data_IF_593449972275
#
_entry.id   IF_593449972275
#
_cell.length_a   1.000
_cell.length_b   1.000
_cell.length_c   1.000
_cell.angle_alpha   90.00
_cell.angle_beta   90.00
_cell.angle_gamma   90.00
#
_symmetry.space_group_name_H-M   'P 1'
#
loop_
_entity.id
_entity.type
_entity.pdbx_description
1 polymer ?
#
# COMPACT_ATOMS: atom_id res chain seq x y z
N UNK A 1 -10.91 20.16 -31.31
CA UNK A 1 -12.53 19.43 -31.48
C UNK A 1 -13.42 20.50 -32.10
N UNK A 2 -13.46 21.55 -32.09
CA UNK A 2 -14.28 22.35 -32.66
C UNK A 2 -14.13 21.85 -34.81
N UNK A 3 -13.37 21.84 -35.18
CA UNK A 3 -12.51 22.14 -36.63
C UNK A 3 -13.54 20.74 -37.16
N UNK A 4 -13.49 19.29 -36.42
CA UNK A 4 -13.69 18.35 -36.78
C UNK A 4 -15.08 18.23 -37.22
N UNK A 5 -15.76 19.07 -36.15
CA UNK A 5 -17.68 18.75 -36.64
C UNK A 5 -17.97 19.73 -37.41
N UNK A 6 -17.39 21.01 -37.42
CA UNK A 6 -17.67 21.52 -38.70
C UNK A 6 -17.48 20.49 -40.02
N UNK A 7 -16.37 20.52 -39.90
CA UNK A 7 -16.15 19.42 -41.59
C UNK A 7 -17.41 18.19 -41.55
N UNK A 8 -17.53 17.89 -40.97
CA UNK A 8 -18.05 16.75 -40.78
C UNK A 8 -19.73 17.20 -41.23
N UNK A 9 -19.87 17.95 -40.58
CA UNK A 9 -21.75 18.84 -41.06
C UNK A 9 -21.36 19.71 -42.34
N UNK A 10 -20.71 19.95 -42.78
CA UNK A 10 -20.34 20.82 -44.61
C UNK A 10 -20.48 19.61 -45.29
N UNK A 11 -20.14 18.69 -44.86
CA UNK A 11 -20.25 17.21 -46.14
C UNK A 11 -20.70 16.38 -46.17
N UNK A 12 -22.44 16.26 -45.02
CA UNK A 12 -23.14 15.83 -44.95
C UNK A 12 -24.60 16.72 -45.83
N UNK A 13 -24.58 17.51 -45.74
CA UNK A 13 -25.53 18.69 -46.23
C UNK A 13 -25.02 19.27 -48.09
N UNK A 14 -24.05 18.59 -48.19
CA UNK A 14 -23.93 19.32 -49.71
C UNK A 14 -23.44 18.25 -50.72
N UNK A 15 -24.14 17.18 -50.70
CA UNK A 15 -23.96 16.08 -51.31
C UNK A 15 -25.38 15.65 -52.61
N UNK A 16 -25.13 16.17 -53.98
CA UNK A 16 -26.46 15.76 -54.84
C UNK A 16 -27.13 14.65 -54.37
N UNK A 17 -27.85 13.95 -55.16
CA UNK A 17 -28.94 13.16 -55.11
C UNK A 17 -28.60 11.62 -55.74
N UNK A 18 -28.01 11.11 -55.40
CA UNK A 18 -27.56 9.64 -56.44
C UNK A 18 -27.94 8.66 -55.31
N UNK A 19 -28.91 7.92 -55.69
CA UNK A 19 -29.73 6.50 -55.71
C UNK A 19 -30.04 6.46 -54.43
N UNK A 20 -31.21 5.55 -53.82
CA UNK A 20 -31.59 5.02 -52.50
C UNK A 20 -30.75 4.06 -51.46
N UNK A 21 -29.89 3.09 -52.27
CA UNK A 21 -28.98 2.38 -51.86
C UNK A 21 -27.90 3.54 -51.24
N UNK A 22 -27.57 4.46 -51.45
CA UNK A 22 -26.08 5.09 -50.96
C UNK A 22 -26.85 5.71 -49.65
N UNK A 23 -27.73 6.14 -49.71
CA UNK A 23 -28.77 6.72 -48.72
C UNK A 23 -28.83 5.93 -47.21
N UNK A 24 -29.17 4.86 -48.05
CA UNK A 24 -29.13 4.32 -46.88
C UNK A 24 -27.84 3.51 -46.28
N UNK A 25 -27.05 3.27 -46.80
CA UNK A 25 -25.50 3.25 -46.48
C UNK A 25 -24.94 3.94 -45.80
N UNK A 26 -25.16 5.38 -45.86
CA UNK A 26 -24.94 6.44 -45.13
C UNK A 26 -25.47 6.66 -43.58
N UNK A 27 -26.78 6.19 -43.59
CA UNK A 27 -27.57 6.26 -42.25
C UNK A 27 -27.34 4.81 -41.67
N UNK A 28 -26.77 3.72 -41.83
CA UNK A 28 -26.03 2.85 -41.76
C UNK A 28 -24.84 2.58 -40.85
N UNK A 29 -24.11 3.80 -41.86
CA UNK A 29 -22.51 3.83 -41.24
C UNK A 29 -23.01 5.41 -39.80
N UNK A 30 -23.65 5.78 -40.14
CA UNK A 30 -23.82 7.09 -39.19
C UNK A 30 -24.63 6.20 -37.81
N UNK A 31 -25.71 5.35 -38.22
CA UNK A 31 -26.21 4.89 -36.94
C UNK A 31 -25.07 3.76 -36.04
N UNK A 32 -24.05 3.31 -37.02
CA UNK A 32 -23.05 2.12 -36.46
C UNK A 32 -22.17 3.09 -35.81
N UNK A 33 -21.82 4.64 -35.97
CA UNK A 33 -21.07 5.56 -35.33
C UNK A 33 -21.48 6.00 -34.19
N UNK A 34 -22.88 5.91 -34.32
CA UNK A 34 -23.97 6.13 -33.01
C UNK A 34 -23.76 5.16 -32.00
N UNK A 35 -23.81 3.86 -31.86
CA UNK A 35 -23.80 2.57 -31.44
C UNK A 35 -22.13 2.77 -30.91
N UNK A 36 -21.31 3.11 -31.72
CA UNK A 36 -19.84 2.92 -31.10
C UNK A 36 -19.38 4.29 -29.84
N UNK A 37 -20.08 5.04 -30.52
CA UNK A 37 -19.93 6.14 -29.41
C UNK A 37 -20.80 6.36 -27.89
N UNK A 38 -22.13 5.19 -27.92
CA UNK A 38 -22.37 5.17 -27.00
C UNK A 38 -22.04 3.71 -25.60
N UNK A 39 -20.72 3.54 -26.34
CA UNK A 39 -19.69 2.39 -25.53
C UNK A 39 -19.20 3.00 -24.72
N UNK A 40 -19.47 3.64 -23.55
CA UNK A 40 -19.17 3.88 -22.54
C UNK A 40 -18.63 3.07 -21.64
N UNK A 41 -17.02 2.65 -21.59
CA UNK A 41 -16.78 1.31 -20.84
C UNK A 41 -16.93 2.01 -19.52
N UNK A 42 -17.64 1.19 -18.34
CA UNK A 42 -17.56 1.49 -17.39
C UNK A 42 -16.25 1.36 -16.77
N UNK A 43 -15.34 1.80 -16.51
CA UNK A 43 -14.56 1.51 -15.49
C UNK A 43 -15.60 0.57 -14.26
N UNK A 44 -15.27 -0.02 -14.02
CA UNK A 44 -15.97 -1.21 -12.56
C UNK A 44 -14.84 -1.00 -11.75
N UNK A 45 -15.02 -0.13 -10.62
CA UNK A 45 -14.96 -0.38 -9.34
C UNK A 45 -14.12 -2.02 -9.10
N UNK A 46 -12.96 -2.65 -9.13
CA UNK A 46 -12.99 -3.69 -8.22
C UNK A 46 -13.73 -3.12 -6.72
N UNK A 47 -14.64 -3.85 -6.08
CA UNK A 47 -15.50 -3.87 -5.42
C UNK A 47 -14.54 -4.37 -4.33
N UNK A 48 -13.49 -3.68 -3.69
CA UNK A 48 -12.77 -4.67 -2.89
C UNK A 48 -12.70 -5.61 -1.87
N UNK A 49 -12.50 -6.85 -1.58
CA UNK A 49 -12.82 -8.15 -1.33
C UNK A 49 -13.24 -7.77 0.16
N UNK A 50 -13.58 -8.61 1.03
CA UNK A 50 -13.93 -8.33 2.44
C UNK A 50 -12.78 -7.72 3.00
N UNK A 51 -13.26 -6.37 4.01
CA UNK A 51 -12.78 -5.87 4.43
C UNK A 51 -11.92 -7.17 5.72
N UNK A 52 -10.35 -6.83 6.05
CA UNK A 52 -9.69 -7.63 6.49
C UNK A 52 -9.97 -6.67 8.50
N UNK A 53 -10.35 -7.23 9.22
CA UNK A 53 -10.40 -6.90 10.39
C UNK A 53 -9.26 -7.08 11.22
N UNK A 54 -8.45 -8.31 11.19
CA UNK A 54 -7.54 -9.16 11.65
C UNK A 54 -6.52 -8.05 12.11
N UNK A 55 -5.86 -8.37 12.57
CA UNK A 55 -4.68 -7.63 13.47
C UNK A 55 -3.47 -8.12 12.68
N UNK A 56 -2.03 -7.71 12.52
CA UNK A 56 -0.90 -7.89 12.55
C UNK A 56 -0.44 -9.16 13.27
N UNK A 57 0.41 -10.26 12.73
CA UNK A 57 1.16 -10.95 14.10
C UNK A 57 1.97 -11.05 13.62
N UNK A 58 3.16 -11.52 15.34
CA UNK A 58 4.52 -11.65 15.17
C UNK A 58 4.44 -12.84 14.97
N UNK A 59 5.51 -13.38 13.32
CA UNK A 59 5.45 -14.92 13.24
C UNK A 59 6.90 -15.60 13.72
N UNK A 60 8.23 -14.81 13.76
CA UNK A 60 9.70 -14.54 14.47
C UNK A 60 10.40 -13.20 14.96
N UNK A 61 11.12 -13.65 15.77
CA UNK A 61 12.02 -12.20 16.00
C UNK A 61 13.28 -12.66 16.06
N UNK A 62 13.96 -12.05 15.35
CA UNK A 62 15.85 -12.55 15.41
C UNK A 62 16.70 -11.08 15.73
N UNK A 63 17.11 -11.38 17.44
CA UNK A 63 17.37 -12.50 18.44
C UNK A 63 16.30 -12.86 18.61
N UNK A 64 15.47 -14.45 18.97
CA UNK A 64 14.28 -14.60 19.26
C UNK A 64 13.95 -13.72 20.38
N UNK A 65 12.63 -13.32 20.92
CA UNK A 65 11.74 -12.43 21.91
C UNK A 65 12.43 -13.27 23.27
N UNK A 66 12.51 -12.62 24.27
CA UNK A 66 12.80 -13.79 25.60
C UNK A 66 14.56 -13.78 25.19
N UNK A 67 15.11 -13.82 23.99
CA UNK A 67 16.78 -14.41 23.68
C UNK A 67 17.86 -14.08 25.27
N UNK A 68 18.52 -15.03 25.50
CA UNK A 68 20.05 -15.00 25.88
C UNK A 68 21.08 -15.18 25.55
N UNK A 69 21.84 -14.55 26.19
CA UNK A 69 23.42 -14.23 25.46
C UNK A 69 23.59 -13.65 24.25
N UNK A 70 22.87 -12.63 24.47
CA UNK A 70 22.56 -11.54 22.77
C UNK A 70 23.56 -10.64 22.63
N UNK A 71 24.06 -10.91 21.65
CA UNK A 71 25.27 -10.10 21.37
C UNK A 71 25.06 -8.98 19.72
N UNK A 72 23.91 -9.35 19.28
CA UNK A 72 23.72 -8.62 17.83
C UNK A 72 22.74 -7.62 18.01
N UNK A 73 23.60 -6.28 18.04
CA UNK A 73 22.89 -4.80 18.05
C UNK A 73 21.70 -4.68 17.04
N UNK A 74 21.36 -6.01 16.16
CA UNK A 74 20.37 -5.34 15.14
C UNK A 74 18.60 -6.60 15.51
N UNK A 75 17.79 -6.07 15.24
CA UNK A 75 16.85 -6.85 15.73
C UNK A 75 15.85 -7.06 14.72
N UNK A 76 15.65 -8.11 14.40
CA UNK A 76 14.50 -8.19 12.95
C UNK A 76 12.90 -8.80 13.68
N UNK A 77 11.63 -8.42 13.63
CA UNK A 77 10.95 -8.79 13.92
C UNK A 77 9.91 -8.95 12.41
N UNK A 78 9.55 -10.39 12.60
CA UNK A 78 8.88 -10.75 11.47
C UNK A 78 7.30 -10.82 11.12
N UNK A 79 6.41 -10.36 10.46
CA UNK A 79 5.13 -10.40 10.78
C UNK A 79 4.41 -10.95 9.41
N UNK A 80 3.16 -11.75 9.53
CA UNK A 80 2.45 -12.39 8.78
C UNK A 80 2.15 -11.91 7.54
N UNK A 81 2.18 -10.41 7.86
CA UNK A 81 1.49 -9.49 6.68
C UNK A 81 2.74 -8.15 6.11
N UNK A 82 1.91 -7.23 5.60
CA UNK A 82 2.66 -6.13 5.39
C UNK A 82 1.98 -4.84 6.41
N UNK A 83 3.22 -4.46 6.84
CA UNK A 83 3.52 -3.49 8.33
C UNK A 83 3.58 -2.14 7.82
N UNK A 84 3.66 -1.25 8.39
CA UNK A 84 3.72 -0.06 9.09
C UNK A 84 4.14 0.55 10.26
N UNK A 85 4.84 1.36 10.42
CA UNK A 85 5.07 2.12 11.82
C UNK A 85 4.94 3.58 11.77
N UNK A 86 3.83 4.25 12.34
CA UNK A 86 3.14 5.57 13.28
C UNK A 86 4.22 6.09 14.08
N UNK A 87 4.84 7.52 13.61
CA UNK A 87 5.49 7.93 14.53
C UNK A 87 6.59 7.37 15.63
N UNK A 88 7.68 6.48 14.46
CA UNK A 88 8.57 5.50 15.21
C UNK A 88 9.16 6.16 16.00
N UNK A 89 9.57 7.30 15.73
CA UNK A 89 10.78 8.42 16.80
C UNK A 89 9.84 8.57 18.32
N UNK A 90 8.65 8.84 18.34
CA UNK A 90 8.21 9.58 19.02
C UNK A 90 7.48 7.98 20.24
N UNK A 91 7.22 7.33 19.64
CA UNK A 91 6.51 6.21 20.40
C UNK A 91 7.18 5.02 21.25
N UNK A 92 8.15 4.83 20.33
CA UNK A 92 9.09 3.39 20.41
C UNK A 92 10.52 3.58 21.41
N UNK A 93 10.06 3.07 22.70
CA UNK A 93 10.89 3.25 23.74
C UNK A 93 12.22 2.21 24.07
N UNK A 94 13.27 2.78 23.91
CA UNK A 94 14.03 1.22 23.42
C UNK A 94 15.01 1.23 25.42
N UNK A 95 14.83 0.47 26.76
CA UNK A 95 15.49 0.49 27.75
C UNK A 95 16.50 -0.43 27.62
N UNK A 96 17.44 -0.40 28.21
CA UNK A 96 18.07 1.15 29.03
C UNK A 96 18.32 2.14 28.17
N UNK A 97 17.88 2.99 28.20
CA UNK A 97 18.04 4.40 26.98
C UNK A 97 19.61 4.61 26.76
N UNK A 98 19.26 4.53 25.05
CA UNK A 98 20.54 4.72 24.27
C UNK A 98 20.94 5.95 24.35
N UNK A 99 22.51 6.33 24.31
CA UNK A 99 22.83 7.92 23.62
C UNK A 99 22.93 8.48 22.40
N UNK A 100 22.70 7.21 21.18
CA UNK A 100 22.37 7.76 20.30
C UNK A 100 20.85 6.73 19.50
N UNK A 101 20.12 7.22 19.43
CA UNK A 101 18.82 6.85 19.20
C UNK A 101 18.93 5.69 17.87
N UNK A 102 18.04 4.29 18.55
CA UNK A 102 18.06 3.36 17.84
C UNK A 102 17.49 3.61 16.31
N UNK A 103 17.82 2.93 15.14
CA UNK A 103 17.34 3.60 14.03
C UNK A 103 16.14 2.28 13.91
N UNK A 104 15.14 2.61 13.29
CA UNK A 104 13.98 1.95 13.51
C UNK A 104 13.04 2.02 12.15
N UNK A 105 13.07 1.28 11.42
CA UNK A 105 12.60 0.92 9.95
C UNK A 105 11.18 -0.29 9.46
N UNK A 106 10.23 -0.08 8.76
CA UNK A 106 9.63 -1.15 8.40
C UNK A 106 9.69 -1.55 7.05
N UNK A 107 9.99 -2.79 6.82
CA UNK A 107 10.35 -2.86 5.31
C UNK A 107 9.07 -4.29 4.63
N UNK A 108 8.31 -3.98 4.08
CA UNK A 108 7.71 -5.10 3.70
C UNK A 108 6.81 -5.61 4.78
N UNK A 109 7.12 -7.24 5.42
CA UNK A 109 6.71 -7.95 6.37
C UNK A 109 7.35 -7.76 7.51
N UNK A 110 8.30 -6.65 7.66
CA UNK A 110 9.22 -6.60 8.40
C UNK A 110 9.92 -5.39 9.32
N UNK A 111 9.39 -5.57 10.64
CA UNK A 111 10.71 -4.27 11.13
C UNK A 111 12.50 -4.96 11.08
N UNK A 112 12.70 -3.74 11.44
CA UNK A 112 14.44 -3.58 11.50
C UNK A 112 14.68 -2.82 12.97
N UNK A 113 15.51 -2.73 14.02
CA UNK A 113 16.06 -2.19 15.07
C UNK A 113 17.45 -2.24 15.15
N UNK A 114 18.17 -1.09 14.90
CA UNK A 114 19.41 -1.12 14.58
C UNK A 114 19.66 -0.20 15.76
N UNK A 115 20.09 -0.74 17.12
CA UNK A 115 21.40 -0.56 18.13
C UNK A 115 22.47 0.55 17.77
N UNK A 116 22.15 1.34 18.25
CA UNK A 116 23.89 2.55 17.89
C UNK A 116 24.75 2.11 19.12
N UNK A 117 24.35 2.11 20.52
CA UNK A 117 25.52 2.06 21.36
C UNK A 117 26.08 0.28 21.48
N UNK A 118 27.00 0.60 22.11
CA UNK A 118 27.28 -0.56 22.61
C UNK A 118 26.56 -1.54 23.83
N UNK A 119 26.15 -3.06 23.25
CA UNK A 119 25.10 -3.69 24.29
C UNK A 119 26.23 -3.40 25.85
N UNK A 120 25.41 -3.10 26.92
CA UNK A 120 25.99 -3.34 28.45
C UNK A 120 25.84 -5.22 28.60
N UNK A 121 26.80 -5.27 29.50
CA UNK A 121 26.92 -7.02 29.84
C UNK A 121 25.57 -7.12 31.05
N UNK A 122 25.39 -8.38 31.00
CA UNK A 122 24.43 -9.06 31.98
C UNK A 122 23.23 -8.11 32.08
N UNK A 123 22.17 -7.41 30.90
CA UNK A 123 21.76 -6.40 30.73
C UNK A 123 20.44 -6.76 29.81
N UNK A 124 19.08 -6.41 30.52
CA UNK A 124 17.72 -7.04 29.46
C UNK A 124 17.77 -5.56 29.33
N UNK A 125 17.58 -5.49 27.43
CA UNK A 125 17.25 -4.66 26.25
C UNK A 125 15.73 -4.86 26.14
N UNK A 126 14.94 -3.41 26.33
CA UNK A 126 13.74 -4.03 25.86
C UNK A 126 13.16 -2.84 25.04
N UNK A 127 12.27 -2.94 24.19
CA UNK A 127 12.17 -2.66 22.57
C UNK A 127 10.17 -2.43 22.45
N UNK A 128 9.74 -1.05 23.73
CA UNK A 128 8.47 -0.87 23.66
C UNK A 128 8.05 -0.46 21.96
N UNK A 129 7.39 -0.89 21.45
CA UNK A 129 6.51 -0.02 20.23
C UNK A 129 5.00 0.69 20.51
N UNK A 130 4.81 -0.09 21.25
CA UNK A 130 3.23 0.93 22.21
C UNK A 130 1.84 0.20 20.84
N UNK A 131 1.59 1.23 20.69
CA UNK A 131 0.30 0.93 19.31
C UNK A 131 1.00 1.57 18.05
N UNK A 132 2.09 1.71 17.92
CA UNK A 132 2.91 2.28 16.43
C UNK A 132 2.27 1.27 15.77
N UNK A 133 2.41 -0.11 15.62
CA UNK A 133 2.24 -1.30 14.57
C UNK A 133 1.16 -1.14 14.07
N UNK A 134 1.11 -1.42 13.00
CA UNK A 134 -0.44 -1.39 11.93
C UNK A 134 0.05 -2.18 10.63
N UNK A 135 -1.30 -3.08 10.15
CA UNK A 135 -1.08 -3.45 9.03
C UNK A 135 -0.99 -1.94 8.13
N UNK A 136 -0.43 -2.40 7.12
CA UNK A 136 0.07 -1.16 6.27
C UNK A 136 -1.74 -0.84 4.56
N UNK A 137 -2.69 -1.82 4.64
CA UNK A 137 -3.76 -2.34 3.54
C UNK A 137 -4.88 -1.03 4.61
N UNK A 138 -5.43 -2.05 5.90
CA UNK A 138 -6.51 -1.27 6.27
C UNK A 138 -6.04 -0.55 7.74
N UNK A 139 -5.30 -0.88 8.00
CA UNK A 139 -4.59 0.34 9.56
C UNK A 139 -4.97 -0.50 10.90
N UNK A 140 -5.27 -1.55 10.69
CA UNK A 140 -5.42 -2.62 11.64
C UNK A 140 -4.37 -2.26 13.32
N UNK A 141 -4.43 -2.10 14.19
CA UNK A 141 -3.42 -2.00 14.71
C UNK A 141 -2.77 -3.22 15.49
N UNK A 142 -1.68 -3.73 15.54
CA UNK A 142 -1.59 -4.61 16.22
C UNK A 142 -1.96 -4.74 18.07
N UNK A 143 -1.59 -3.82 18.40
CA UNK A 143 -1.83 -2.92 20.05
C UNK A 143 -0.63 -3.20 20.39
N UNK A 144 -0.74 -2.97 21.89
CA UNK A 144 0.54 -2.88 22.89
C UNK A 144 1.55 -4.23 22.11
N UNK A 145 2.43 -4.24 22.02
CA UNK A 145 3.46 -4.55 21.42
C UNK A 145 4.92 -4.10 22.00
N UNK A 146 5.60 -5.28 22.63
CA UNK A 146 7.17 -4.81 23.27
C UNK A 146 8.01 -6.51 23.24
N UNK A 147 9.01 -5.90 22.54
CA UNK A 147 10.51 -7.22 22.21
C UNK A 147 11.51 -7.08 23.03
N UNK A 148 12.08 -7.81 23.99
CA UNK A 148 13.24 -8.38 24.86
C UNK A 148 14.18 -9.51 24.37
N UNK A 149 15.09 -8.76 24.94
CA UNK A 149 16.27 -10.27 24.71
C UNK A 149 17.80 -9.28 25.74
N UNK A 150 18.50 -10.52 26.23
CA UNK A 150 19.36 -10.08 27.90
C UNK A 150 21.28 -10.33 27.06
N UNK A 151 21.41 -9.70 27.36
CA UNK A 151 22.97 -9.76 26.70
C UNK A 151 23.82 -10.85 28.01
#
# INVERSE_FOLDING_TARGET
>A
MKNILIYIYHNILHYPHTGRRETALRLWMGLLCLILLASCARMGRPDGGWYDETPPHVVAAYPEDGGTNVTAKKVRILFDEFIKIENATEKDVVSPPQMEQAEIKSTGKRIEVQLKDSLLHNTTYTIDFSDAISDNNEGNPLGNYTYSFAT
#
